data_IF_533050286906
#
_entry.id   IF_533050286906
#
_cell.length_a   1.000
_cell.length_b   1.000
_cell.length_c   1.000
_cell.angle_alpha   90.00
_cell.angle_beta   90.00
_cell.angle_gamma   90.00
#
_symmetry.space_group_name_H-M   'P 1'
#
loop_
_entity.id
_entity.type
_entity.pdbx_description
1 polymer ?
#
# COMPACT_ATOMS: atom_id res chain seq x y z
N UNK A 1 -1.72 32.29 23.44
CA UNK A 1 -1.61 31.48 21.54
C UNK A 1 -1.28 32.58 20.89
N UNK A 2 -0.15 32.57 20.27
CA UNK A 2 0.26 34.10 19.47
C UNK A 2 0.03 33.76 18.59
N UNK A 3 -0.27 34.46 17.55
CA UNK A 3 -0.66 34.64 15.84
C UNK A 3 0.48 33.31 15.08
N UNK A 4 1.76 33.86 15.91
CA UNK A 4 2.53 32.99 14.88
C UNK A 4 2.61 31.43 15.35
N UNK A 5 1.87 30.58 16.64
CA UNK A 5 2.07 29.75 17.17
C UNK A 5 0.93 29.12 16.23
N UNK A 6 -0.55 30.31 16.52
CA UNK A 6 -1.97 29.46 15.23
C UNK A 6 -1.34 29.80 13.66
N UNK A 7 -0.49 30.55 13.00
CA UNK A 7 -0.51 30.57 11.84
C UNK A 7 0.27 28.78 11.72
N UNK A 8 1.32 28.49 12.38
CA UNK A 8 1.80 27.63 11.98
C UNK A 8 1.42 26.22 11.77
N UNK A 9 0.06 26.20 12.96
CA UNK A 9 -0.73 25.09 13.59
C UNK A 9 -1.98 24.99 12.21
N UNK A 10 -2.20 26.12 11.42
CA UNK A 10 -3.38 26.41 10.39
C UNK A 10 -2.79 26.73 9.20
N UNK A 11 -2.08 26.05 8.59
CA UNK A 11 -1.76 25.92 7.17
C UNK A 11 -0.18 26.06 6.75
N UNK A 12 0.27 25.67 7.84
CA UNK A 12 2.21 25.12 7.53
C UNK A 12 2.37 23.95 6.81
N UNK A 13 1.46 23.05 6.05
CA UNK A 13 2.26 21.38 5.47
C UNK A 13 1.12 21.51 4.68
N UNK A 14 1.12 22.17 3.46
CA UNK A 14 0.45 21.59 2.04
C UNK A 14 0.88 19.88 1.91
N UNK A 15 0.57 19.21 2.15
CA UNK A 15 1.21 17.76 2.24
C UNK A 15 0.29 17.20 1.06
N UNK A 16 0.78 17.51 -0.55
CA UNK A 16 -0.02 17.19 -1.67
C UNK A 16 0.67 15.55 -1.74
N UNK A 17 0.07 14.41 -1.84
CA UNK A 17 0.61 13.03 -2.21
C UNK A 17 0.11 12.69 -3.64
N UNK A 18 0.69 12.30 -4.61
CA UNK A 18 0.34 11.75 -5.48
C UNK A 18 1.01 9.88 -5.61
N UNK A 19 0.12 9.34 -6.10
CA UNK A 19 0.39 8.10 -6.84
C UNK A 19 -0.18 7.56 -7.76
N UNK A 20 1.15 7.28 -9.00
CA UNK A 20 0.26 7.12 -10.45
C UNK A 20 0.95 5.41 -10.70
N UNK A 21 -0.04 4.87 -10.71
CA UNK A 21 0.43 2.91 -10.90
C UNK A 21 0.03 3.08 -12.26
N UNK A 22 1.10 2.53 -13.26
CA UNK A 22 0.64 2.38 -14.47
C UNK A 22 1.09 1.27 -15.21
N UNK A 23 0.60 0.44 -15.51
CA UNK A 23 1.05 -1.11 -16.03
C UNK A 23 -0.15 -2.06 -16.73
N UNK A 24 0.32 -2.90 -17.60
CA UNK A 24 -0.42 -3.19 -18.79
C UNK A 24 -0.06 -4.94 -18.82
N UNK A 25 -0.69 -5.68 -18.60
CA UNK A 25 -0.08 -7.33 -19.23
C UNK A 25 -1.10 -7.78 -20.18
N UNK A 26 -0.38 -7.79 -21.07
CA UNK A 26 -0.37 -8.10 -22.49
C UNK A 26 0.06 -9.05 -23.11
N UNK A 27 -0.61 -9.87 -24.44
CA UNK A 27 0.26 -10.77 -24.77
C UNK A 27 0.67 -11.99 -23.85
N UNK A 28 -0.30 -12.41 -22.90
CA UNK A 28 0.22 -13.25 -22.25
C UNK A 28 -0.46 -14.72 -22.72
N UNK A 29 0.55 -16.14 -23.04
CA UNK A 29 -0.03 -17.41 -23.26
C UNK A 29 0.63 -18.29 -22.06
N UNK A 30 -0.89 -18.84 -21.60
CA UNK A 30 -0.50 -19.56 -20.20
C UNK A 30 -0.85 -20.80 -20.97
N UNK A 31 0.11 -22.14 -20.62
CA UNK A 31 -0.41 -23.59 -21.62
C UNK A 31 -0.36 -24.61 -20.70
N UNK A 32 -0.43 -25.80 -20.46
CA UNK A 32 0.06 -26.37 -19.16
C UNK A 32 0.09 -25.92 -17.95
N UNK A 33 -0.63 -24.81 -17.53
CA UNK A 33 0.09 -24.00 -15.94
C UNK A 33 -0.74 -24.96 -15.02
N UNK A 34 -0.01 -25.33 -14.29
CA UNK A 34 -0.71 -25.55 -12.41
C UNK A 34 0.16 -24.72 -11.84
N UNK A 35 -1.41 -23.44 -11.08
CA UNK A 35 -1.43 -22.94 -10.39
C UNK A 35 -1.21 -23.58 -8.71
N UNK A 36 -0.66 -22.65 -8.02
CA UNK A 36 -0.73 -23.10 -6.64
C UNK A 36 -1.78 -22.67 -5.10
N UNK A 37 -1.67 -22.67 -4.01
CA UNK A 37 -2.69 -22.26 -3.37
C UNK A 37 -2.24 -20.81 -2.36
N UNK A 38 -2.69 -19.69 -2.48
CA UNK A 38 -2.53 -18.88 -2.10
C UNK A 38 -3.09 -18.74 -0.30
N UNK A 39 -1.75 -19.46 0.37
CA UNK A 39 -2.59 -19.76 1.97
C UNK A 39 -1.51 -18.84 3.13
N UNK A 40 -2.91 -18.14 3.46
CA UNK A 40 -2.54 -18.09 4.64
C UNK A 40 -3.17 -18.54 6.08
N UNK A 41 -2.08 -18.74 7.23
CA UNK A 41 -2.97 -19.98 7.79
C UNK A 41 -2.79 -19.39 9.66
N UNK A 42 -3.74 -19.96 10.54
CA UNK A 42 -3.41 -19.82 11.79
C UNK A 42 -2.51 -19.12 12.30
N UNK A 43 -2.58 -17.88 12.93
CA UNK A 43 -1.56 -17.24 13.28
C UNK A 43 -0.24 -16.51 12.32
N UNK A 44 -0.49 -16.28 10.87
CA UNK A 44 0.30 -15.38 10.19
C UNK A 44 0.63 -14.27 10.42
N UNK A 45 -0.49 -13.40 11.12
CA UNK A 45 -0.48 -12.17 11.08
C UNK A 45 -0.76 -12.23 13.07
N UNK A 46 -0.40 -13.27 13.90
CA UNK A 46 -0.45 -13.06 14.80
C UNK A 46 0.18 -12.23 15.66
N UNK A 47 0.03 -11.05 16.75
CA UNK A 47 1.19 -9.89 17.06
C UNK A 47 1.43 -8.91 15.50
N UNK A 48 0.81 -8.90 14.99
CA UNK A 48 0.96 -8.25 14.00
C UNK A 48 0.43 -6.45 14.37
N UNK A 49 1.17 -5.55 14.03
CA UNK A 49 1.28 -4.16 14.25
C UNK A 49 1.63 -3.26 13.08
N UNK A 50 1.18 -2.01 13.29
CA UNK A 50 1.71 -1.08 12.02
C UNK A 50 0.77 -1.41 10.84
N UNK A 51 1.08 -1.20 9.53
CA UNK A 51 0.54 -1.39 8.51
C UNK A 51 1.06 -2.34 7.52
N UNK A 52 0.38 -3.71 7.76
CA UNK A 52 0.80 -5.09 7.28
C UNK A 52 -0.11 -4.99 6.14
N UNK A 53 0.61 -5.48 4.79
CA UNK A 53 0.23 -5.52 3.08
C UNK A 53 0.73 -7.01 3.11
N UNK A 54 -0.23 -7.67 2.14
CA UNK A 54 0.24 -9.37 1.94
C UNK A 54 -0.63 -9.01 0.83
N UNK A 55 -0.34 -9.52 -0.38
CA UNK A 55 -0.67 -9.63 -1.76
C UNK A 55 -0.31 -10.97 -2.09
N UNK A 56 -0.83 -11.79 -1.79
CA UNK A 56 -0.74 -13.96 -2.83
C UNK A 56 -1.81 -13.68 -3.79
N UNK A 57 -0.90 -14.19 -4.74
CA UNK A 57 -1.69 -14.46 -6.06
C UNK A 57 -0.84 -15.39 -6.71
N UNK A 58 -1.40 -16.53 -7.02
CA UNK A 58 -0.90 -17.62 -7.38
C UNK A 58 -1.48 -18.08 -9.49
N UNK A 59 -2.03 -16.77 -10.04
CA UNK A 59 -2.02 -16.85 -10.99
C UNK A 59 -1.06 -16.62 -11.89
N UNK A 60 -1.16 -16.90 -13.29
CA UNK A 60 -0.28 -16.40 -14.71
C UNK A 60 -0.93 -15.07 -15.23
N UNK A 61 0.29 -14.25 -15.88
CA UNK A 61 -0.09 -13.25 -16.69
C UNK A 61 -1.25 -12.04 -15.37
N UNK A 62 -0.01 -12.01 -14.35
CA UNK A 62 -1.10 -11.34 -13.55
C UNK A 62 0.05 -10.22 -12.68
N UNK A 63 -0.52 -8.67 -13.22
CA UNK A 63 0.44 -7.83 -12.90
C UNK A 63 -0.57 -7.04 -11.13
N UNK A 64 0.76 -6.82 -10.69
CA UNK A 64 0.43 -6.40 -9.20
C UNK A 64 0.51 -5.25 -8.76
N UNK A 65 -0.29 -4.05 -8.15
CA UNK A 65 -0.46 -2.63 -8.23
C UNK A 65 -0.87 -2.04 -7.12
N UNK A 66 0.64 -2.25 -6.08
CA UNK A 66 0.31 -1.85 -4.76
C UNK A 66 1.28 -0.43 -4.58
N UNK A 67 0.05 0.42 -3.89
CA UNK A 67 0.87 1.72 -3.05
C UNK A 67 0.16 1.89 -2.03
N UNK A 68 1.37 2.00 -0.94
CA UNK A 68 0.45 2.69 0.28
C UNK A 68 1.05 3.94 0.51
N UNK A 69 0.01 4.90 0.54
CA UNK A 69 1.08 6.38 1.23
C UNK A 69 0.51 6.55 2.48
N UNK A 70 1.11 6.66 3.44
CA UNK A 70 0.72 6.98 5.02
C UNK A 70 1.39 8.36 5.05
N UNK A 71 1.12 9.54 5.78
CA UNK A 71 1.09 10.88 6.37
C UNK A 71 1.03 10.17 7.81
N UNK A 72 2.14 10.77 9.16
CA UNK A 72 2.14 10.86 9.96
C UNK A 72 2.47 12.63 10.48
N UNK A 73 1.44 12.86 11.08
CA UNK A 73 1.71 14.31 11.78
C UNK A 73 1.82 13.81 13.37
N UNK A 74 2.71 14.25 14.23
CA UNK A 74 3.11 13.66 16.02
C UNK A 74 2.79 15.44 16.13
N UNK A 75 1.93 15.78 16.88
CA UNK A 75 1.79 16.85 17.73
C UNK A 75 2.35 16.74 19.25
N UNK A 76 2.48 17.69 20.13
CA UNK A 76 3.32 17.73 21.14
C UNK A 76 2.02 17.35 22.08
#
# INVERSE_FOLDING_TARGET
MDAATLSRLSGGSQVIQRMTLDGTVSDNRSDHVVTGANVIDAGSFSGAAGVPMVIQNSGNGVLIQNATIINVQFQP
#
